data_IF_698057157059
#
_entry.id   IF_698057157059
#
_cell.length_a   1.000
_cell.length_b   1.000
_cell.length_c   1.000
_cell.angle_alpha   90.00
_cell.angle_beta   90.00
_cell.angle_gamma   90.00
#
_symmetry.space_group_name_H-M   'P 1'
#
loop_
_entity.id
_entity.type
_entity.pdbx_description
1 polymer ?
#
# COMPACT_ATOMS: atom_id res chain seq x y z
N UNK A 1 36.19 57.98 37.69
CA UNK A 1 36.52 57.06 38.61
C UNK A 1 35.05 56.32 38.94
N UNK A 2 34.47 55.67 38.39
CA UNK A 2 35.17 54.11 38.30
C UNK A 2 34.71 53.52 37.23
N UNK A 3 34.97 52.47 36.58
CA UNK A 3 34.33 51.11 35.36
C UNK A 3 32.90 50.69 36.16
N UNK A 4 31.77 50.55 34.97
CA UNK A 4 31.78 49.58 34.36
C UNK A 4 31.93 48.22 34.52
N UNK A 5 30.51 47.50 34.73
CA UNK A 5 30.21 45.66 35.18
C UNK A 5 28.85 45.49 34.86
N UNK A 6 28.43 45.71 33.54
CA UNK A 6 27.28 45.17 33.39
C UNK A 6 27.21 43.48 33.46
N UNK A 7 26.46 42.90 34.43
CA UNK A 7 26.35 41.19 34.25
C UNK A 7 25.88 41.08 33.12
N UNK A 8 26.80 39.67 32.10
CA UNK A 8 26.60 39.28 31.28
C UNK A 8 25.57 38.36 31.22
N UNK A 9 24.17 38.37 30.36
CA UNK A 9 22.46 38.09 30.43
C UNK A 9 23.38 36.46 30.04
N UNK A 10 22.86 35.78 31.02
CA UNK A 10 23.28 33.96 30.55
C UNK A 10 21.74 33.54 29.98
N UNK A 11 21.23 34.66 29.59
CA UNK A 11 19.93 33.85 29.27
C UNK A 11 19.42 33.68 27.75
N UNK A 12 20.63 34.07 27.30
CA UNK A 12 20.45 34.29 25.93
C UNK A 12 20.89 33.29 24.91
N UNK A 13 21.94 32.21 25.68
CA UNK A 13 21.99 30.91 25.41
C UNK A 13 21.68 29.62 25.49
N UNK A 14 20.59 30.23 26.72
CA UNK A 14 19.86 28.66 27.01
C UNK A 14 18.35 28.73 26.10
N UNK A 15 17.79 30.18 25.63
CA UNK A 15 16.45 30.42 25.09
C UNK A 15 16.60 29.72 24.10
N UNK A 16 18.10 30.48 22.93
CA UNK A 16 18.76 29.62 21.76
C UNK A 16 18.65 28.41 21.79
N UNK A 17 18.97 27.89 22.76
CA UNK A 17 18.83 25.93 22.84
C UNK A 17 17.65 25.28 23.33
N UNK A 18 16.98 25.82 23.88
CA UNK A 18 15.67 25.39 24.20
C UNK A 18 14.64 26.04 22.42
N UNK A 19 14.65 26.64 21.84
CA UNK A 19 13.78 26.60 20.67
C UNK A 19 14.41 25.70 19.36
N UNK A 20 16.03 25.05 19.53
CA UNK A 20 16.30 24.61 18.96
C UNK A 20 15.55 23.27 18.89
N UNK A 21 15.64 22.50 20.81
CA UNK A 21 15.42 20.89 20.92
C UNK A 21 13.89 21.09 20.82
N UNK A 22 13.01 22.46 21.00
CA UNK A 22 11.42 21.74 20.46
C UNK A 22 11.55 21.55 19.05
N UNK A 23 12.17 22.25 18.33
CA UNK A 23 11.63 22.69 16.68
C UNK A 23 12.51 20.71 16.27
N UNK A 24 13.61 20.57 16.55
CA UNK A 24 13.77 18.88 16.66
C UNK A 24 13.04 18.44 16.99
N UNK A 25 12.46 18.28 18.40
CA UNK A 25 11.17 17.32 18.67
C UNK A 25 10.12 17.50 17.85
N UNK A 26 9.77 18.72 17.51
CA UNK A 26 8.58 18.90 16.67
C UNK A 26 8.54 18.89 15.66
N UNK A 27 9.88 18.91 14.50
CA UNK A 27 10.26 18.00 13.44
C UNK A 27 9.93 16.15 13.71
N UNK A 28 10.49 15.55 14.35
CA UNK A 28 10.60 14.48 14.78
C UNK A 28 9.03 13.74 14.94
N UNK A 29 8.10 14.44 15.72
CA UNK A 29 6.92 14.46 16.15
C UNK A 29 6.30 13.91 15.11
N UNK A 30 6.18 15.52 13.79
CA UNK A 30 5.32 15.53 12.52
C UNK A 30 6.31 14.30 11.61
N UNK A 31 7.29 13.91 11.78
CA UNK A 31 7.59 12.60 10.70
C UNK A 31 6.98 11.56 11.44
N UNK A 32 7.38 11.02 12.59
CA UNK A 32 6.78 10.12 13.13
C UNK A 32 4.89 10.35 13.23
N UNK A 33 4.14 10.94 12.97
CA UNK A 33 2.57 11.21 13.03
C UNK A 33 2.83 11.03 11.25
N UNK A 34 3.21 11.31 10.64
CA UNK A 34 3.39 11.02 8.64
C UNK A 34 3.25 9.52 8.94
N UNK A 35 4.54 9.09 9.15
CA UNK A 35 4.52 7.74 8.62
C UNK A 35 3.41 6.83 9.54
N UNK A 36 3.24 7.16 10.77
CA UNK A 36 1.63 6.55 11.42
C UNK A 36 0.79 6.64 10.79
N UNK A 37 -0.10 7.59 10.11
CA UNK A 37 -0.95 7.98 9.27
C UNK A 37 -0.72 7.06 7.87
N UNK A 38 0.35 7.18 7.53
CA UNK A 38 0.49 6.71 5.76
C UNK A 38 0.58 4.83 6.15
N UNK A 39 1.02 4.37 7.74
CA UNK A 39 1.00 2.42 7.92
C UNK A 39 -0.83 2.51 8.03
N UNK A 40 -1.78 3.33 8.62
CA UNK A 40 -2.94 3.62 9.11
C UNK A 40 -4.13 3.37 7.58
N UNK A 41 -3.67 4.27 7.30
CA UNK A 41 -4.01 4.31 5.45
C UNK A 41 -4.00 3.54 4.41
N UNK A 42 -2.63 2.76 4.70
CA UNK A 42 -2.43 1.74 3.94
C UNK A 42 -2.94 0.57 4.61
N UNK A 43 -3.12 -0.20 5.81
CA UNK A 43 -3.42 -1.12 6.44
C UNK A 43 -5.44 -0.47 5.87
N UNK A 44 -5.69 0.20 6.27
CA UNK A 44 -7.29 0.52 5.72
C UNK A 44 -7.64 -0.20 4.37
N UNK A 45 -7.00 0.35 3.26
CA UNK A 45 -6.55 0.33 2.35
C UNK A 45 -6.57 -1.32 1.58
N UNK A 46 -5.59 -1.74 2.06
CA UNK A 46 -5.34 -3.37 2.30
C UNK A 46 -6.96 -3.72 2.82
N UNK A 47 -7.01 -4.05 4.38
CA UNK A 47 -9.05 -4.35 4.03
C UNK A 47 -10.19 -4.15 3.39
N UNK A 48 -9.91 -3.00 2.67
CA UNK A 48 -11.09 -2.38 2.01
C UNK A 48 -10.98 -3.37 0.65
N UNK A 49 -9.95 -3.66 -0.01
CA UNK A 49 -10.06 -3.91 -1.49
C UNK A 49 -9.21 -5.55 -1.22
N UNK A 50 -9.02 -6.10 0.03
CA UNK A 50 -8.58 -7.80 0.26
C UNK A 50 -10.11 -8.30 -0.46
N UNK A 51 -9.88 -9.39 -1.49
CA UNK A 51 -10.54 -10.40 -1.99
C UNK A 51 -11.81 -9.50 -2.59
N UNK A 52 -11.35 -8.43 -3.37
CA UNK A 52 -12.63 -7.51 -3.89
C UNK A 52 -12.26 -7.04 -5.44
N UNK A 53 -12.67 -7.16 -5.83
CA UNK A 53 -11.86 -6.76 -7.79
C UNK A 53 -11.82 -5.71 -8.04
N UNK A 54 -10.64 -4.90 -8.17
CA UNK A 54 -9.92 -3.78 -8.65
C UNK A 54 -10.72 -2.87 -9.76
N UNK A 55 -11.99 -3.74 -10.85
CA UNK A 55 -12.15 -3.25 -11.45
C UNK A 55 -13.67 -2.89 -10.74
N UNK A 56 -14.73 -3.89 -10.14
CA UNK A 56 -16.25 -3.10 -9.91
C UNK A 56 -16.44 -3.06 -8.75
N UNK A 57 -15.22 -3.72 -7.73
CA UNK A 57 -15.34 -3.36 -6.03
C UNK A 57 -16.34 -4.98 -5.59
N UNK A 58 -16.21 -6.13 -6.63
CA UNK A 58 -17.49 -6.97 -5.94
C UNK A 58 -16.68 -8.40 -5.55
N UNK A 59 -17.05 -8.68 -4.56
CA UNK A 59 -16.27 -10.43 -4.11
C UNK A 59 -15.91 -11.16 -5.30
N UNK A 60 -14.66 -11.32 -4.78
CA UNK A 60 -14.00 -12.36 -5.59
C UNK A 60 -13.82 -13.79 -5.00
N UNK A 61 -13.75 -14.68 -5.74
CA UNK A 61 -13.97 -16.53 -5.48
C UNK A 61 -12.09 -17.07 -5.76
N UNK A 62 -12.08 -17.33 -4.72
CA UNK A 62 -10.63 -18.76 -5.27
C UNK A 62 -10.69 -19.86 -5.98
N UNK A 63 -9.97 -20.10 -7.19
CA UNK A 63 -10.71 -21.26 -7.54
C UNK A 63 -9.14 -21.98 -8.45
N UNK A 64 -9.17 -22.99 -7.92
CA UNK A 64 -7.72 -24.19 -8.59
C UNK A 64 -8.26 -24.58 -10.03
N UNK A 65 -6.82 -23.84 -10.89
CA UNK A 65 -7.02 -24.12 -11.73
C UNK A 65 -5.81 -24.86 -12.67
N UNK A 66 -5.86 -25.99 -12.55
CA UNK A 66 -4.63 -26.77 -13.07
C UNK A 66 -3.74 -26.70 -12.08
N UNK A 67 -4.40 -26.32 -11.06
CA UNK A 67 -3.15 -26.57 -9.51
C UNK A 67 -2.40 -24.87 -9.34
N UNK A 68 -2.67 -23.94 -10.50
CA UNK A 68 -2.65 -22.89 -9.75
C UNK A 68 -3.94 -22.35 -8.81
N UNK A 69 -4.15 -21.69 -8.32
CA UNK A 69 -4.88 -20.49 -7.50
C UNK A 69 -5.34 -19.48 -7.81
N UNK A 70 -6.70 -18.93 -8.21
CA UNK A 70 -6.95 -18.02 -9.16
C UNK A 70 -8.05 -17.33 -8.32
N UNK A 71 -7.97 -15.64 -8.33
CA UNK A 71 -8.80 -15.16 -7.59
C UNK A 71 -10.05 -14.57 -8.78
N UNK A 72 -11.37 -14.78 -8.97
CA UNK A 72 -12.01 -14.72 -10.14
C UNK A 72 -13.00 -13.86 -9.72
N UNK A 73 -13.52 -12.55 -10.27
CA UNK A 73 -14.91 -12.15 -10.34
C UNK A 73 -15.88 -12.17 -11.57
N UNK A 74 -16.84 -12.94 -10.87
CA UNK A 74 -17.90 -13.25 -11.62
C UNK A 74 -18.62 -12.30 -12.01
N UNK A 75 -18.72 -10.61 -11.07
CA UNK A 75 -19.43 -9.98 -12.46
C UNK A 75 -19.19 -9.27 -13.46
N UNK A 76 -17.47 -8.86 -13.26
CA UNK A 76 -16.89 -8.40 -14.05
C UNK A 76 -16.04 -8.85 -15.04
N UNK A 77 -16.10 -10.63 -14.91
CA UNK A 77 -15.25 -11.53 -15.37
C UNK A 77 -13.64 -11.09 -15.37
N UNK A 78 -13.36 -10.11 -14.07
CA UNK A 78 -11.52 -10.26 -13.59
C UNK A 78 -10.84 -11.52 -13.11
N UNK A 79 -9.98 -11.33 -13.76
CA UNK A 79 -8.85 -12.52 -12.77
C UNK A 79 -7.88 -11.71 -12.41
N UNK A 80 -7.18 -12.12 -10.72
CA UNK A 80 -6.60 -11.82 -10.69
C UNK A 80 -5.40 -12.70 -10.29
N UNK A 81 -4.11 -12.66 -10.08
CA UNK A 81 -3.12 -13.76 -10.26
C UNK A 81 -2.11 -13.04 -9.12
N UNK A 82 -1.28 -13.87 -8.24
CA UNK A 82 -0.44 -13.81 -7.49
C UNK A 82 1.61 -13.70 -7.80
N UNK A 83 1.82 -13.47 -7.14
CA UNK A 83 3.10 -13.28 -7.52
C UNK A 83 3.71 -14.06 -7.86
N UNK A 84 4.44 -15.12 -8.81
CA UNK A 84 4.95 -16.58 -9.18
C UNK A 84 3.74 -17.73 -9.65
N UNK A 85 2.52 -16.97 -9.77
CA UNK A 85 1.31 -17.85 -10.18
C UNK A 85 1.39 -17.85 -11.81
N UNK A 86 1.87 -16.85 -11.99
CA UNK A 86 2.16 -16.37 -13.87
C UNK A 86 3.04 -17.39 -14.59
N UNK A 87 3.74 -17.28 -13.39
CA UNK A 87 5.52 -18.25 -14.15
C UNK A 87 5.09 -19.75 -14.32
N UNK A 88 3.96 -20.28 -13.25
CA UNK A 88 2.94 -21.60 -13.80
C UNK A 88 2.04 -22.22 -15.03
N UNK A 89 1.72 -20.81 -15.40
CA UNK A 89 1.14 -20.49 -16.42
C UNK A 89 1.78 -20.32 -17.78
N UNK A 90 2.91 -19.95 -17.77
CA UNK A 90 3.96 -19.76 -18.88
C UNK A 90 4.53 -21.27 -19.59
N UNK A 91 4.20 -22.39 -18.94
CA UNK A 91 4.55 -23.59 -19.37
C UNK A 91 3.99 -23.77 -21.01
N UNK A 92 5.47 -24.17 -21.71
CA UNK A 92 4.21 -24.61 -22.81
C UNK A 92 3.07 -25.72 -22.67
N UNK A 93 2.80 -26.45 -21.25
CA UNK A 93 1.75 -27.68 -20.86
C UNK A 93 0.58 -27.45 -20.80
N UNK A 94 0.92 -25.32 -20.32
CA UNK A 94 -0.49 -24.96 -19.85
C UNK A 94 -0.90 -23.65 -20.65
N UNK A 95 -0.65 -24.30 -21.73
CA UNK A 95 -1.68 -23.28 -22.87
C UNK A 95 -3.03 -23.73 -23.00
N UNK A 96 -2.97 -24.78 -22.62
CA UNK A 96 -4.72 -25.18 -22.02
C UNK A 96 -5.28 -24.70 -20.88
N UNK A 97 -4.39 -24.08 -19.60
CA UNK A 97 -5.34 -23.04 -18.88
C UNK A 97 -5.54 -21.72 -18.90
N UNK A 98 -4.78 -20.87 -19.61
CA UNK A 98 -5.46 -19.68 -20.38
C UNK A 98 -5.90 -19.80 -21.57
N UNK A 99 -6.42 -20.54 -22.04
CA UNK A 99 -7.37 -20.92 -23.24
C UNK A 99 -9.18 -21.61 -22.25
N UNK A 100 -8.67 -22.18 -20.79
CA UNK A 100 -9.85 -22.50 -19.93
C UNK A 100 -10.50 -21.37 -19.86
N UNK A 101 -9.75 -20.46 -19.14
CA UNK A 101 -9.41 -18.94 -18.38
C UNK A 101 -10.75 -17.97 -19.63
N UNK A 102 -9.72 -18.15 -20.69
CA UNK A 102 -10.48 -17.34 -22.16
C UNK A 102 -12.04 -18.25 -22.59
N UNK A 103 -12.18 -19.06 -22.54
CA UNK A 103 -13.25 -19.86 -22.46
C UNK A 103 -14.25 -19.63 -21.66
N UNK A 104 -13.77 -19.70 -20.44
CA UNK A 104 -15.00 -19.27 -19.61
C UNK A 104 -15.75 -17.71 -19.90
N UNK A 105 -15.14 -16.69 -20.35
CA UNK A 105 -15.46 -15.41 -20.80
C UNK A 105 -15.92 -15.29 -21.89
N UNK A 106 -15.95 -16.36 -23.02
CA UNK A 106 -16.51 -16.51 -24.33
C UNK A 106 -18.31 -15.69 -23.75
N UNK A 107 -18.55 -14.45 -24.33
CA UNK A 107 -19.69 -14.13 -24.56
C UNK A 107 -20.87 -15.10 -25.44
N UNK A 108 -21.44 -15.44 -25.14
CA UNK A 108 -22.18 -16.41 -26.41
C UNK A 108 -22.23 -14.99 -27.51
N UNK A 109 -21.98 -15.60 -28.73
CA UNK A 109 -22.08 -14.97 -29.78
C UNK A 109 -23.31 -15.43 -30.81
N UNK A 110 -24.29 -13.93 -30.02
CA UNK A 110 -25.33 -13.97 -30.50
C UNK A 110 -25.47 -13.95 -32.29
N UNK A 111 -26.03 -15.19 -32.77
CA UNK A 111 -26.36 -15.51 -34.45
C UNK A 111 -27.68 -14.15 -34.43
#
# INVERSE_FOLDING_TARGET
>A
MSDKGTPGKPSTTEDEYFVREDAEKKRKLALQLKKETEESERKRLKDLHFMHCPKCGMQMQEMKLRGVDVDVCFSCSGIFLDKGELEHLEKPESRGVMSAILNWFKPESKA
#
